data_IF_131100812805
#
_entry.id   IF_131100812805
#
_cell.length_a   1.000
_cell.length_b   1.000
_cell.length_c   1.000
_cell.angle_alpha   90.00
_cell.angle_beta   90.00
_cell.angle_gamma   90.00
#
_symmetry.space_group_name_H-M   'P 1'
#
loop_
_entity.id
_entity.type
_entity.pdbx_description
1 polymer ?
#
# COMPACT_ATOMS: atom_id res chain seq x y z
N UNK A 1 -24.12 -9.54 -0.69
CA UNK A 1 -23.21 -9.68 -0.82
C UNK A 1 -22.55 -8.53 0.08
N UNK A 2 -22.20 -8.04 1.36
CA UNK A 2 -21.59 -6.53 1.67
C UNK A 2 -20.55 -6.43 0.78
N UNK A 3 -20.46 -4.76 0.78
CA UNK A 3 -18.80 -4.39 -0.26
C UNK A 3 -17.78 -4.47 0.60
N UNK A 4 -16.79 -4.91 0.31
CA UNK A 4 -15.64 -4.98 1.22
C UNK A 4 -15.15 -3.56 1.83
N UNK A 5 -14.47 -3.33 3.00
CA UNK A 5 -14.43 -2.17 3.52
C UNK A 5 -12.65 -2.31 4.00
N UNK A 6 -12.23 -1.03 3.43
CA UNK A 6 -11.10 -0.75 3.92
C UNK A 6 -11.08 0.20 4.94
N UNK A 7 -10.27 0.03 6.03
CA UNK A 7 -10.29 0.64 7.11
C UNK A 7 -8.63 0.91 7.26
N UNK A 8 -8.24 1.99 8.48
CA UNK A 8 -6.84 2.41 8.17
C UNK A 8 -6.08 2.37 7.48
N UNK A 9 -6.76 2.98 6.25
CA UNK A 9 -6.05 2.58 4.69
C UNK A 9 -4.84 3.96 4.49
N UNK A 10 -3.99 3.84 3.56
CA UNK A 10 -3.30 5.08 3.79
C UNK A 10 -2.64 4.78 2.19
N UNK A 11 -2.84 5.55 1.16
CA UNK A 11 -2.39 5.95 -0.57
C UNK A 11 -1.08 5.75 -0.31
N UNK A 12 -0.31 4.71 -0.72
CA UNK A 12 0.95 4.96 -1.12
C UNK A 12 0.96 5.22 -2.75
N UNK A 13 1.43 6.43 -3.33
CA UNK A 13 1.27 6.95 -4.63
C UNK A 13 2.60 6.49 -5.15
N UNK A 14 2.46 5.97 -6.39
CA UNK A 14 3.87 6.14 -7.78
C UNK A 14 3.84 7.64 -8.28
N UNK A 15 5.36 7.31 -8.19
CA UNK A 15 5.76 8.54 -8.65
C UNK A 15 5.91 8.49 -10.39
N UNK A 16 5.38 7.95 -11.24
CA UNK A 16 5.16 7.68 -12.43
C UNK A 16 3.72 7.50 -13.20
N UNK A 17 3.06 8.48 -13.59
CA UNK A 17 1.75 8.72 -13.88
C UNK A 17 0.38 8.38 -15.07
N UNK A 18 0.30 7.01 -14.61
CA UNK A 18 -1.19 6.68 -15.15
C UNK A 18 -2.05 5.92 -13.88
N UNK A 19 -1.45 5.87 -12.87
CA UNK A 19 -2.21 5.15 -11.58
C UNK A 19 -2.22 5.88 -10.46
N UNK A 20 -3.40 5.80 -9.35
CA UNK A 20 -2.90 6.58 -8.65
C UNK A 20 -1.95 6.28 -6.69
N UNK A 21 -1.67 5.18 -6.94
CA UNK A 21 -1.13 4.46 -6.51
C UNK A 21 -2.11 2.89 -5.68
N UNK A 22 -1.50 2.62 -4.83
CA UNK A 22 -1.73 1.31 -3.90
C UNK A 22 -2.30 1.59 -2.46
N UNK A 23 -3.56 1.45 -2.02
CA UNK A 23 -3.54 1.61 -0.79
C UNK A 23 -2.95 -0.02 -0.07
N UNK A 24 -2.88 0.50 1.43
CA UNK A 24 -2.28 -0.46 2.21
C UNK A 24 -3.39 -0.14 3.29
N UNK A 25 -4.50 -1.09 3.77
CA UNK A 25 -5.81 -1.00 4.74
C UNK A 25 -5.44 -2.47 5.42
N UNK A 26 -6.91 -2.19 6.30
CA UNK A 26 -7.56 -3.11 6.66
C UNK A 26 -8.60 -3.41 6.27
N UNK A 27 -8.77 -4.96 5.58
CA UNK A 27 -10.06 -5.67 4.99
C UNK A 27 -10.25 -6.14 5.63
N UNK A 28 -12.06 -5.82 5.42
CA UNK A 28 -13.30 -6.50 5.62
C UNK A 28 -14.17 -6.83 5.36
N UNK A 29 -15.07 -7.98 5.36
CA UNK A 29 -16.14 -8.58 4.43
C UNK A 29 -15.41 -8.67 2.63
N UNK A 30 -14.28 -9.35 2.61
CA UNK A 30 -13.93 -9.00 1.67
C UNK A 30 -14.25 -10.93 1.12
N UNK A 31 -14.79 -10.97 -0.16
CA UNK A 31 -15.44 -12.19 -0.65
C UNK A 31 -14.57 -13.46 -0.90
N UNK A 32 -13.12 -12.99 -1.00
CA UNK A 32 -12.29 -14.11 -1.61
C UNK A 32 -10.77 -13.76 -0.50
N UNK A 33 -10.66 -12.82 0.65
CA UNK A 33 -9.49 -12.40 1.38
C UNK A 33 -10.36 -12.51 2.74
N UNK A 34 -9.37 -13.36 3.56
CA UNK A 34 -10.19 -13.23 5.29
C UNK A 34 -9.37 -11.54 5.70
N UNK A 35 -10.42 -11.15 6.72
CA UNK A 35 -10.32 -9.76 7.16
C UNK A 35 -8.77 -9.82 7.89
N UNK A 36 -8.22 -8.46 7.79
CA UNK A 36 -6.89 -8.18 7.50
C UNK A 36 -6.10 -7.25 7.10
N UNK A 37 -4.86 -7.05 7.02
CA UNK A 37 -4.00 -6.10 6.22
C UNK A 37 -3.80 -6.70 4.91
N UNK A 38 -4.11 -6.01 4.40
CA UNK A 38 -3.81 -6.16 2.59
C UNK A 38 -3.37 -4.47 2.43
N UNK A 39 -2.33 -4.95 0.85
CA UNK A 39 -2.45 -3.97 -0.53
C UNK A 39 -3.18 -4.47 -1.56
N UNK A 40 -3.68 -3.56 -1.73
CA UNK A 40 -4.82 -3.58 -2.82
C UNK A 40 -4.01 -3.48 -4.15
N UNK A 41 -4.55 -3.94 -5.49
CA UNK A 41 -4.12 -3.86 -6.73
C UNK A 41 -4.13 -2.37 -6.92
N UNK A 42 -3.62 -1.48 -7.92
CA UNK A 42 -3.60 0.09 -8.34
C UNK A 42 -5.07 0.52 -8.12
N UNK A 43 -4.73 1.38 -7.62
CA UNK A 43 -6.06 2.74 -7.52
C UNK A 43 -6.28 3.48 -9.04
N UNK A 44 -7.44 2.90 -9.03
CA UNK A 44 -8.21 3.85 -10.72
C UNK A 44 -8.45 5.20 -10.12
N UNK A 45 -9.06 4.99 -9.15
CA UNK A 45 -10.34 6.34 -8.66
C UNK A 45 -10.09 5.89 -7.12
N UNK A 46 -10.61 7.12 -6.81
CA UNK A 46 -11.08 7.62 -5.46
C UNK A 46 -12.16 8.29 -5.54
N UNK A 47 -13.17 8.13 -4.86
CA UNK A 47 -14.14 9.77 -4.67
C UNK A 47 -14.14 10.48 -4.34
N UNK A 48 -14.59 12.32 -4.34
CA UNK A 48 -14.36 12.89 -3.70
C UNK A 48 -14.45 13.37 -2.08
N UNK A 49 -15.44 12.28 -2.01
CA UNK A 49 -15.63 12.65 -0.57
C UNK A 49 -14.83 11.44 0.34
N UNK A 50 -13.81 11.06 -0.44
CA UNK A 50 -13.36 9.74 -0.26
C UNK A 50 -13.51 8.47 1.07
N UNK A 51 -14.96 8.36 0.50
CA UNK A 51 -15.86 7.29 1.11
C UNK A 51 -15.95 5.90 0.05
N UNK A 52 -15.30 5.80 -0.83
CA UNK A 52 -15.56 4.75 -1.51
C UNK A 52 -14.43 5.01 -2.42
N UNK A 53 -13.30 3.99 -3.16
CA UNK A 53 -12.34 3.97 -4.48
C UNK A 53 -12.70 2.91 -5.71
N UNK A 54 -12.82 2.85 -6.06
CA UNK A 54 -12.39 1.11 -7.47
C UNK A 54 -11.02 1.47 -7.67
N UNK A 55 -10.06 -0.16 -7.34
CA UNK A 55 -8.46 -0.52 -7.78
C UNK A 55 -8.97 -1.07 -9.06
N UNK A 56 -8.17 -1.56 -9.70
CA UNK A 56 -8.49 -2.62 -10.95
C UNK A 56 -9.06 -3.82 -10.37
N UNK A 57 -9.09 -4.29 -9.45
CA UNK A 57 -10.12 -5.87 -9.52
C UNK A 57 -11.53 -5.08 -8.97
N UNK A 58 -11.48 -4.08 -7.80
CA UNK A 58 -12.77 -4.10 -7.17
C UNK A 58 -12.89 -2.76 -6.42
N UNK A 59 -14.25 -2.35 -6.24
CA UNK A 59 -14.45 -1.12 -5.50
C UNK A 59 -14.48 -1.95 -3.99
N UNK A 60 -13.97 -0.76 -3.32
CA UNK A 60 -14.13 -0.67 -2.19
C UNK A 60 -14.98 0.30 -1.12
N UNK A 61 -15.17 0.19 -0.21
CA UNK A 61 -15.84 1.31 0.92
C UNK A 61 -14.74 1.69 1.31
N UNK A 62 -14.24 3.18 1.85
CA UNK A 62 -13.30 3.47 2.91
C UNK A 62 -13.81 4.07 3.49
N UNK A 63 -13.31 3.31 4.94
CA UNK A 63 -14.19 4.06 6.41
C UNK A 63 -12.39 4.92 6.52
N UNK A 64 -11.89 5.03 7.82
CA UNK A 64 -10.77 5.39 8.91
C UNK A 64 -9.33 5.69 7.56
N UNK A 65 -8.98 7.05 7.30
CA UNK A 65 -7.84 7.27 6.99
C UNK A 65 -6.56 6.95 8.00
N UNK A 66 -5.61 6.33 7.72
CA UNK A 66 -4.78 5.72 9.04
C UNK A 66 -3.69 7.58 8.78
N UNK A 67 -3.19 8.12 9.80
CA UNK A 67 -2.70 9.34 10.17
C UNK A 67 -1.25 9.55 9.43
N UNK A 68 -1.50 10.48 8.37
CA UNK A 68 0.18 10.49 7.85
C UNK A 68 1.00 10.49 8.33
N UNK A 69 1.26 10.91 9.25
CA UNK A 69 2.59 11.34 10.59
C UNK A 69 2.94 10.22 11.07
N UNK A 70 1.91 9.34 11.30
CA UNK A 70 2.60 7.92 11.80
C UNK A 70 3.47 7.08 11.03
N UNK A 71 4.28 6.12 12.05
CA UNK A 71 4.37 4.44 10.52
C UNK A 71 3.86 4.12 10.50
N UNK A 72 3.95 3.50 9.68
CA UNK A 72 2.96 2.55 9.03
C UNK A 72 3.42 1.03 10.49
N UNK A 73 2.01 0.78 11.06
CA UNK A 73 2.29 -0.77 11.82
C UNK A 73 3.44 -2.04 11.61
N UNK A 74 3.82 -2.93 12.05
CA UNK A 74 4.49 -3.44 11.70
C UNK A 74 4.35 -4.55 10.95
N UNK A 75 3.09 -5.20 10.99
CA UNK A 75 2.53 -6.27 9.84
C UNK A 75 2.20 -5.85 8.30
N UNK A 76 1.70 -4.50 8.77
CA UNK A 76 1.12 -3.40 7.21
C UNK A 76 2.59 -3.55 6.21
N UNK A 77 3.75 -3.10 7.38
CA UNK A 77 4.90 -2.42 6.58
C UNK A 77 5.96 -3.62 6.46
N UNK A 78 5.73 -5.32 6.46
CA UNK A 78 6.35 -6.34 6.73
C UNK A 78 5.38 -6.46 5.00
N UNK A 79 4.20 -6.43 4.96
CA UNK A 79 3.21 -7.29 3.68
C UNK A 79 4.22 -5.67 2.71
N UNK A 80 4.21 -4.71 2.41
CA UNK A 80 4.19 -3.37 1.73
C UNK A 80 6.24 -4.08 1.54
N UNK A 81 7.02 -4.48 2.07
CA UNK A 81 8.36 -4.94 1.79
C UNK A 81 8.54 -6.17 0.77
N UNK A 82 7.49 -6.96 0.97
CA UNK A 82 7.52 -8.52 0.61
C UNK A 82 6.75 -8.28 -0.80
N UNK A 83 6.02 -7.12 -1.14
CA UNK A 83 5.19 -7.14 -2.38
C UNK A 83 6.02 -6.35 -2.70
N UNK A 84 6.70 -5.00 -2.66
CA UNK A 84 7.71 -4.16 -3.39
C UNK A 84 9.32 -5.81 -3.97
N UNK A 85 9.45 -6.09 -2.94
CA UNK A 85 10.59 -7.15 -3.20
C UNK A 85 10.05 -8.17 -4.57
N UNK A 86 8.90 -9.06 -4.27
CA UNK A 86 8.38 -9.50 -5.37
C UNK A 86 8.45 -8.74 -6.66
N UNK A 87 7.91 -7.79 -7.03
CA UNK A 87 7.75 -6.88 -7.93
C UNK A 87 9.25 -6.78 -8.71
N UNK A 88 9.87 -6.31 -7.55
CA UNK A 88 10.98 -6.10 -8.14
C UNK A 88 11.81 -7.61 -8.33
N UNK A 89 12.17 -8.98 -7.78
CA UNK A 89 12.48 -9.40 -8.41
C UNK A 89 11.87 -10.03 -9.66
N UNK A 90 11.02 -9.67 -9.94
CA UNK A 90 10.40 -10.04 -11.13
C UNK A 90 10.58 -9.05 -12.17
N UNK A 91 11.19 -7.64 -12.17
CA UNK A 91 11.65 -7.02 -13.01
C UNK A 91 13.08 -7.06 -12.78
N UNK A 92 13.69 -8.02 -13.18
CA UNK A 92 15.82 -8.45 -13.34
C UNK A 92 15.89 -7.38 -14.70
N UNK A 93 16.66 -6.43 -14.74
CA UNK A 93 17.69 -6.21 -15.71
C UNK A 93 18.24 -4.96 -15.02
N UNK A 94 19.46 -5.21 -14.64
CA UNK A 94 20.54 -4.39 -14.14
C UNK A 94 21.00 -2.78 -13.46
N UNK A 95 19.62 -2.26 -13.16
CA UNK A 95 18.95 -0.89 -12.77
C UNK A 95 19.10 -1.15 -11.12
N UNK A 96 19.58 -2.36 -10.64
CA UNK A 96 19.26 -2.90 -9.39
C UNK A 96 19.64 -2.08 -8.01
N UNK A 97 20.47 -0.73 -8.44
CA UNK A 97 21.27 -0.57 -6.84
C UNK A 97 20.09 1.27 -6.66
N UNK A 98 20.23 2.00 -7.68
CA UNK A 98 19.55 3.33 -7.81
C UNK A 98 17.89 2.91 -6.59
N UNK A 99 17.20 2.17 -7.72
CA UNK A 99 15.71 1.42 -6.91
C UNK A 99 15.73 1.33 -5.98
N UNK A 100 17.11 0.45 -5.65
CA UNK A 100 16.53 -0.15 -4.06
C UNK A 100 16.99 1.01 -3.14
N UNK A 101 18.01 1.91 -3.51
CA UNK A 101 18.01 3.30 -2.98
C UNK A 101 16.76 3.96 -2.94
N UNK A 102 16.03 4.39 -4.00
CA UNK A 102 14.75 5.07 -3.86
C UNK A 102 14.09 4.30 -2.97
N UNK A 103 14.01 3.11 -3.29
CA UNK A 103 12.91 2.50 -1.90
C UNK A 103 13.41 2.42 -0.70
N UNK A 104 14.92 2.62 -0.16
CA UNK A 104 14.96 2.33 0.87
C UNK A 104 15.13 3.99 1.94
N UNK A 105 15.00 5.17 0.86
CA UNK A 105 14.68 5.77 1.47
C UNK A 105 13.17 6.71 1.32
N UNK A 106 12.29 5.99 0.71
CA UNK A 106 10.96 5.86 0.30
C UNK A 106 10.52 5.19 1.94
N UNK A 107 10.71 4.25 2.33
CA UNK A 107 10.86 2.90 3.40
C UNK A 107 11.34 3.83 4.18
N UNK A 108 12.20 4.71 4.78
CA UNK A 108 12.83 5.55 5.65
C UNK A 108 11.77 6.29 6.09
N UNK A 109 11.41 7.21 5.06
CA UNK A 109 10.23 8.44 4.81
C UNK A 109 9.22 7.87 4.95
N UNK A 110 8.31 6.60 5.25
CA UNK A 110 7.26 6.11 5.39
C UNK A 110 7.13 5.52 6.72
N UNK A 111 8.17 5.44 7.61
CA UNK A 111 8.44 4.28 8.63
C UNK A 111 9.09 4.88 9.48
N UNK A 112 10.13 6.09 9.62
CA UNK A 112 11.08 6.72 10.10
C UNK A 112 12.24 5.74 9.84
N UNK A 113 13.27 6.64 10.76
CA UNK A 113 14.56 5.75 10.52
C UNK A 113 14.89 4.48 10.80
N UNK A 114 15.27 3.85 10.04
CA UNK A 114 15.52 2.45 10.72
C UNK A 114 16.47 2.43 11.58
N UNK A 115 15.97 2.43 12.84
CA UNK A 115 17.06 2.77 14.03
C UNK A 115 17.56 1.08 13.82
N UNK A 116 19.32 1.00 13.42
CA UNK A 116 19.94 0.21 13.60
C UNK A 116 20.07 -0.68 15.05
N UNK A 117 18.87 -1.95 14.75
CA UNK A 117 19.37 -2.77 15.77
C UNK A 117 20.40 -3.52 16.20
N UNK A 118 21.54 -3.23 16.78
CA UNK A 118 22.41 -3.77 17.53
C UNK A 118 23.25 -4.83 16.58
#
# INVERSE_FOLDING_TARGET
MSDPVLRNWRLIAFKDSSRLGIFLGEVTNHPLLNDGWIITSPVRWISDDRNCTRTESRLYKLGDEFPRDQPLPEKPRNILFTRLFENFGKSFGVATLEQLGELMEYANHLCGPLSSAH
#
